data_IF_486112550350
#
_entry.id   IF_486112550350
#
_cell.length_a   1.000
_cell.length_b   1.000
_cell.length_c   1.000
_cell.angle_alpha   90.00
_cell.angle_beta   90.00
_cell.angle_gamma   90.00
#
_symmetry.space_group_name_H-M   'P 1'
#
loop_
_entity.id
_entity.type
_entity.pdbx_description
1 polymer ?
#
# COMPACT_ATOMS: atom_id res chain seq x y z
N UNK A 1 -1.99 -6.35 -11.15
CA UNK A 1 -2.64 -4.88 -9.85
C UNK A 1 -1.38 -5.42 -8.67
N UNK A 2 -0.96 -6.81 -8.64
CA UNK A 2 0.51 -6.91 -7.75
C UNK A 2 2.14 -6.75 -7.92
N UNK A 3 2.00 -6.57 -9.46
CA UNK A 3 3.20 -5.86 -9.67
C UNK A 3 3.33 -4.09 -9.81
N UNK A 4 2.37 -3.38 -9.47
CA UNK A 4 2.20 -1.65 -8.92
C UNK A 4 1.96 -1.78 -7.07
N UNK A 5 1.86 -2.82 -6.58
CA UNK A 5 1.58 -2.58 -5.13
C UNK A 5 2.97 -3.18 -4.08
N UNK A 6 3.32 -4.63 -4.77
CA UNK A 6 4.22 -5.08 -4.17
C UNK A 6 5.94 -4.68 -3.99
N UNK A 7 6.42 -4.28 -2.77
CA UNK A 7 7.47 -4.45 -2.84
C UNK A 7 8.81 -4.51 -3.64
N UNK A 8 8.59 -5.27 -4.81
CA UNK A 8 9.25 -5.26 -5.88
C UNK A 8 8.74 -5.27 -7.47
N UNK A 9 7.72 -4.65 -7.50
CA UNK A 9 7.12 -3.62 -8.29
C UNK A 9 7.40 -2.50 -8.22
N UNK A 10 7.42 -2.16 -7.24
CA UNK A 10 8.26 -0.83 -7.00
C UNK A 10 9.33 -0.48 -7.18
N UNK A 11 10.35 -0.98 -6.67
CA UNK A 11 11.81 -1.86 -7.12
C UNK A 11 11.97 -1.44 -8.94
N UNK A 12 11.18 -2.56 -9.03
CA UNK A 12 11.44 -2.59 -10.67
C UNK A 12 11.08 -1.67 -11.70
N UNK A 13 9.64 -0.48 -11.08
CA UNK A 13 9.88 0.93 -11.48
C UNK A 13 10.84 1.58 -11.49
N UNK A 14 11.40 1.85 -10.37
CA UNK A 14 12.47 2.88 -10.25
C UNK A 14 13.36 2.16 -10.94
N UNK A 15 14.05 1.12 -11.18
CA UNK A 15 15.37 0.56 -12.21
C UNK A 15 14.65 0.93 -13.36
N UNK A 16 13.30 0.72 -14.16
CA UNK A 16 13.27 1.03 -15.53
C UNK A 16 13.17 2.61 -15.59
N UNK A 17 12.76 3.66 -14.74
CA UNK A 17 12.93 5.09 -14.96
C UNK A 17 14.88 5.57 -15.11
N UNK A 18 15.00 4.53 -14.23
CA UNK A 18 16.69 4.91 -14.04
C UNK A 18 17.63 4.62 -15.31
N UNK A 19 17.39 3.07 -15.87
CA UNK A 19 17.77 3.05 -17.08
C UNK A 19 17.06 4.10 -18.13
N UNK A 20 16.03 4.40 -18.30
CA UNK A 20 15.44 4.90 -19.06
C UNK A 20 15.91 7.14 -18.64
N UNK A 21 17.25 7.12 -17.83
CA UNK A 21 18.34 8.33 -18.10
C UNK A 21 17.59 9.26 -17.04
N UNK A 22 16.49 8.69 -16.22
CA UNK A 22 15.88 9.75 -15.20
C UNK A 22 16.96 9.26 -14.01
N UNK A 23 17.48 10.67 -13.67
CA UNK A 23 18.68 10.70 -12.44
C UNK A 23 18.04 11.01 -10.90
N UNK A 24 17.93 9.67 -9.81
CA UNK A 24 17.42 10.01 -9.10
C UNK A 24 18.89 10.62 -8.24
N UNK A 25 18.60 11.88 -7.33
CA UNK A 25 19.49 12.45 -6.38
C UNK A 25 20.14 12.04 -5.25
N UNK A 26 19.44 10.41 -4.97
CA UNK A 26 19.31 9.83 -3.72
C UNK A 26 19.91 9.13 -4.02
N UNK A 27 19.62 7.97 -5.45
CA UNK A 27 19.71 6.54 -5.48
C UNK A 27 20.99 6.48 -7.02
N UNK A 28 22.20 6.30 -6.18
CA UNK A 28 23.08 5.53 -7.83
C UNK A 28 22.97 4.52 -7.65
N UNK A 29 22.69 3.87 -8.71
CA UNK A 29 22.71 2.36 -9.50
C UNK A 29 23.96 2.25 -10.39
N UNK A 30 24.87 2.68 -9.46
CA UNK A 30 26.34 2.06 -10.68
C UNK A 30 26.16 0.22 -10.10
N UNK A 31 26.15 -0.25 -9.03
CA UNK A 31 26.27 -1.26 -8.54
C UNK A 31 25.14 -2.21 -8.46
N UNK A 32 24.63 -3.48 -9.00
CA UNK A 32 23.42 -4.32 -9.10
C UNK A 32 23.15 -4.69 -7.60
N UNK A 33 24.49 -4.74 -6.80
CA UNK A 33 24.44 -4.91 -5.04
C UNK A 33 23.33 -3.82 -4.41
N UNK A 34 23.31 -2.50 -4.83
CA UNK A 34 22.53 -1.99 -4.33
C UNK A 34 20.77 -2.09 -4.35
N UNK A 35 20.69 -2.71 -5.65
CA UNK A 35 19.33 -2.78 -6.10
C UNK A 35 18.40 -4.00 -5.02
N UNK A 36 18.55 -5.64 -4.68
CA UNK A 36 18.85 -6.16 -3.64
C UNK A 36 18.87 -5.84 -2.59
N UNK A 37 19.61 -4.78 -1.77
CA UNK A 37 19.36 -3.94 -1.04
C UNK A 37 18.08 -3.10 -0.53
N UNK A 38 17.74 -2.75 -1.66
CA UNK A 38 16.96 -1.14 -1.44
C UNK A 38 15.43 -1.68 -0.64
N UNK A 39 15.00 -1.33 0.94
CA UNK A 39 14.07 -1.57 1.35
C UNK A 39 13.12 -0.46 0.69
N UNK A 40 11.64 -1.21 1.53
CA UNK A 40 10.76 0.00 1.01
C UNK A 40 11.31 1.36 2.19
N UNK A 41 11.14 0.78 3.11
CA UNK A 41 11.65 1.82 3.64
C UNK A 41 11.98 3.32 3.56
N UNK A 42 13.44 2.50 2.78
CA UNK A 42 14.41 3.61 1.80
C UNK A 42 13.96 4.05 0.80
N UNK A 43 12.69 3.50 0.19
CA UNK A 43 12.21 4.34 -0.79
C UNK A 43 11.40 5.70 -0.64
N UNK A 44 10.83 4.93 0.58
CA UNK A 44 10.00 6.14 1.54
C UNK A 44 10.93 7.47 2.11
N UNK A 45 11.93 7.01 2.32
CA UNK A 45 12.73 8.06 3.28
C UNK A 45 13.11 8.96 1.80
N UNK A 46 13.86 8.14 1.10
CA UNK A 46 14.14 9.07 -0.36
C UNK A 46 12.95 10.07 -0.96
N UNK A 47 11.54 10.08 -1.19
CA UNK A 47 10.80 10.61 -1.13
C UNK A 47 10.75 11.59 -0.31
N UNK A 48 11.07 11.54 0.40
CA UNK A 48 10.98 12.61 1.85
C UNK A 48 12.06 13.19 1.31
N UNK A 49 13.11 13.32 1.56
CA UNK A 49 14.35 13.65 0.75
C UNK A 49 13.79 14.93 -0.28
N UNK A 50 12.19 14.90 -1.15
CA UNK A 50 13.02 15.58 -2.07
C UNK A 50 13.00 15.13 -3.19
N UNK A 51 13.23 13.84 -3.11
CA UNK A 51 13.84 13.03 -4.99
C UNK A 51 12.43 12.91 -5.49
N UNK A 52 12.24 13.60 -6.65
CA UNK A 52 11.31 13.66 -7.44
C UNK A 52 10.81 12.44 -8.42
N UNK A 53 11.99 11.50 -8.47
CA UNK A 53 11.55 10.07 -8.91
C UNK A 53 10.76 9.22 -8.15
N UNK A 54 11.35 8.77 -7.11
CA UNK A 54 10.68 8.21 -5.78
C UNK A 54 9.61 8.89 -5.72
N UNK A 55 9.37 10.16 -5.33
CA UNK A 55 8.11 10.88 -5.01
C UNK A 55 6.66 10.53 -6.08
N UNK A 56 7.00 10.63 -7.26
CA UNK A 56 6.56 10.34 -7.93
C UNK A 56 5.97 8.95 -7.99
N UNK A 57 6.54 8.16 -7.78
CA UNK A 57 6.43 6.20 -7.88
C UNK A 57 5.65 6.40 -6.78
N UNK A 58 5.98 7.05 -5.48
CA UNK A 58 5.03 6.82 -4.02
C UNK A 58 3.83 7.29 -4.59
N UNK A 59 3.63 8.78 -4.69
CA UNK A 59 2.54 9.05 -4.71
C UNK A 59 1.55 8.11 -5.79
N UNK A 60 2.00 7.88 -7.49
CA UNK A 60 1.28 6.53 -8.05
C UNK A 60 1.16 5.67 -7.38
N UNK A 61 1.70 4.72 -6.72
CA UNK A 61 1.54 3.92 -5.89
C UNK A 61 -0.04 3.58 -4.98
N UNK A 62 0.66 5.18 -4.09
CA UNK A 62 -0.97 4.97 -3.32
C UNK A 62 -2.80 5.56 -4.09
N UNK A 63 -2.27 6.15 -4.96
CA UNK A 63 -3.41 6.53 -6.17
C UNK A 63 -3.88 5.49 -6.53
N UNK A 64 -3.39 4.37 -7.19
CA UNK A 64 -4.11 3.73 -7.13
C UNK A 64 -4.31 2.63 -6.14
N UNK A 65 -3.87 2.10 -5.44
CA UNK A 65 -4.40 1.68 -3.55
C UNK A 65 -5.88 2.15 -3.78
N UNK A 66 -5.37 3.87 -3.67
CA UNK A 66 -7.17 4.51 -3.56
C UNK A 66 -7.90 4.38 -4.16
N UNK A 67 -7.42 4.09 -5.92
CA UNK A 67 -8.42 3.48 -6.74
C UNK A 67 -9.28 2.50 -6.17
N UNK A 68 -8.46 1.48 -5.97
CA UNK A 68 -8.73 -0.14 -5.75
C UNK A 68 -10.15 -0.21 -4.64
N UNK A 69 -9.43 0.97 -3.66
CA UNK A 69 -10.10 1.07 -1.96
C UNK A 69 -11.58 1.69 -2.81
N UNK A 70 -11.60 2.92 -3.50
CA UNK A 70 -12.58 3.26 -3.63
C UNK A 70 -13.71 2.51 -4.37
N UNK A 71 -13.21 1.92 -5.24
CA UNK A 71 -14.25 0.84 -6.43
C UNK A 71 -14.72 -0.43 -5.38
N UNK A 72 -14.20 -0.67 -4.66
CA UNK A 72 -14.69 -1.49 -3.40
C UNK A 72 -15.69 -1.28 -2.55
N UNK A 73 -15.21 0.52 -1.78
CA UNK A 73 -16.27 0.30 -1.25
C UNK A 73 -17.61 1.26 -2.23
N UNK A 74 -17.51 1.64 -3.49
CA UNK A 74 -18.66 1.90 -3.39
C UNK A 74 -19.63 0.70 -4.41
N UNK A 75 -18.95 -0.61 -4.76
CA UNK A 75 -19.34 -1.86 -4.83
C UNK A 75 -20.05 -3.26 -3.97
N UNK A 76 -18.77 -2.96 -2.69
CA UNK A 76 -19.45 -3.54 -1.02
C UNK A 76 -19.88 -3.25 -0.03
N UNK A 77 -19.83 -1.56 0.16
CA UNK A 77 -20.49 -0.49 1.01
C UNK A 77 -19.36 -1.19 2.40
N UNK A 78 -18.09 -1.38 2.57
CA UNK A 78 -17.63 -2.36 3.93
C UNK A 78 -17.96 -0.92 5.19
N UNK A 79 -18.19 -1.41 6.20
CA UNK A 79 -17.60 -0.86 7.30
C UNK A 79 -16.09 -0.81 7.80
N UNK A 80 -15.21 -1.26 7.17
CA UNK A 80 -13.87 -1.84 7.46
C UNK A 80 -12.90 -2.24 6.13
N UNK A 81 -12.11 -1.49 6.21
CA UNK A 81 -10.76 -1.57 5.26
C UNK A 81 -9.60 -2.00 5.79
N UNK A 82 -8.93 -3.29 5.96
CA UNK A 82 -7.33 -3.43 6.90
C UNK A 82 -6.21 -3.46 5.60
N UNK A 83 -5.18 -2.65 6.20
CA UNK A 83 -4.13 -2.32 4.92
C UNK A 83 -3.11 -3.86 5.95
N UNK A 84 -2.85 -4.67 5.46
CA UNK A 84 -1.55 -5.77 5.63
C UNK A 84 -0.33 -5.23 4.55
N UNK A 85 0.70 -5.47 5.05
CA UNK A 85 2.46 -5.79 4.13
C UNK A 85 3.22 -4.99 4.55
N UNK A 86 4.05 -4.71 4.05
CA UNK A 86 5.67 -4.55 4.20
C UNK A 86 5.40 -2.68 3.96
N UNK A 87 4.70 -2.12 3.42
CA UNK A 87 4.19 -0.85 3.21
C UNK A 87 3.09 0.07 4.07
N UNK A 88 2.60 -0.77 4.77
CA UNK A 88 2.14 -0.08 6.10
C UNK A 88 2.78 0.66 7.32
N UNK A 89 4.55 0.05 7.51
CA UNK A 89 5.11 0.70 8.38
C UNK A 89 5.36 1.93 8.23
N UNK A 90 4.54 2.48 7.37
CA UNK A 90 5.10 3.89 6.76
C UNK A 90 3.90 4.40 7.57
N UNK A 91 2.60 3.83 8.45
CA UNK A 91 1.58 4.63 9.36
C UNK A 91 0.81 5.57 8.69
N UNK A 92 0.72 6.55 9.33
CA UNK A 92 0.10 7.90 8.78
C UNK A 92 0.64 8.70 7.38
N UNK A 93 1.89 8.27 7.34
CA UNK A 93 2.71 8.83 5.83
C UNK A 93 1.79 8.00 4.98
N UNK A 94 1.30 6.78 4.52
CA UNK A 94 0.69 6.37 3.64
C UNK A 94 -0.70 6.30 4.39
N UNK A 95 -1.45 6.41 5.42
CA UNK A 95 -2.80 6.58 5.28
C UNK A 95 -3.68 8.09 5.03
N UNK A 96 -2.87 8.91 5.19
CA UNK A 96 -3.15 10.73 5.07
C UNK A 96 -3.51 10.24 3.55
N UNK A 97 -2.09 10.44 2.74
CA UNK A 97 -2.62 10.60 1.10
C UNK A 97 -3.39 9.26 0.52
N UNK A 98 -3.86 8.22 0.92
CA UNK A 98 -4.64 6.92 1.06
C UNK A 98 -6.23 7.56 1.28
N UNK A 99 -6.64 7.67 2.05
CA UNK A 99 -7.70 8.49 2.48
C UNK A 99 -7.88 9.54 1.49
N UNK A 100 -7.19 10.49 1.68
CA UNK A 100 -7.33 11.68 0.30
C UNK A 100 -8.04 11.23 -0.88
N UNK A 101 -6.89 10.08 -1.52
CA UNK A 101 -7.55 9.43 -2.92
C UNK A 101 -8.92 8.94 -2.87
N UNK A 102 -9.31 7.96 -1.59
CA UNK A 102 -10.39 7.32 -1.39
C UNK A 102 -11.58 8.17 -1.82
N UNK A 103 -11.48 9.29 -0.83
CA UNK A 103 -12.31 10.49 -0.34
C UNK A 103 -13.00 11.10 -1.61
N UNK A 104 -12.04 11.40 -2.69
CA UNK A 104 -11.93 12.02 -3.64
C UNK A 104 -12.75 10.86 -5.02
N UNK A 105 -12.51 10.10 -4.39
CA UNK A 105 -13.43 8.71 -5.46
C UNK A 105 -15.39 8.11 -4.99
N UNK A 106 -14.93 7.93 -3.68
CA UNK A 106 -15.84 7.00 -2.89
C UNK A 106 -17.18 7.92 -2.85
N UNK A 107 -17.96 7.27 -2.83
CA UNK A 107 -19.76 7.97 -2.64
C UNK A 107 -19.68 8.64 -0.91
N UNK A 108 -19.61 9.91 -0.55
CA UNK A 108 -20.06 10.40 0.64
C UNK A 108 -20.71 9.17 1.62
N UNK A 109 -21.31 9.15 1.34
CA UNK A 109 -22.37 8.16 2.26
C UNK A 109 -21.50 7.01 2.69
N UNK A 110 -20.90 6.12 2.02
CA UNK A 110 -20.19 5.08 1.59
C UNK A 110 -18.44 5.35 2.60
N UNK A 111 -17.91 6.53 1.83
CA UNK A 111 -16.94 6.96 2.65
C UNK A 111 -17.25 7.11 4.50
N UNK A 112 -18.28 7.56 4.78
CA UNK A 112 -18.43 8.12 5.84
C UNK A 112 -18.57 7.31 6.82
N UNK A 113 -18.79 6.07 6.75
CA UNK A 113 -18.54 4.78 7.95
C UNK A 113 -17.23 4.30 7.07
N UNK A 114 -17.14 3.88 6.41
CA UNK A 114 -15.11 3.34 6.21
C UNK A 114 -14.52 3.67 7.04
N UNK A 115 -14.04 2.77 7.88
CA UNK A 115 -12.58 2.71 8.47
C UNK A 115 -11.53 2.14 8.13
N UNK A 116 -10.54 3.34 7.46
CA UNK A 116 -9.08 2.88 6.62
C UNK A 116 -8.36 2.19 8.02
N UNK A 117 -7.96 1.23 8.05
CA UNK A 117 -6.83 0.99 9.29
C UNK A 117 -5.99 -0.26 9.00
N UNK A 118 -4.74 0.32 9.55
CA UNK A 118 -3.55 -0.86 8.97
C UNK A 118 -3.60 -1.54 10.31
N UNK A 119 -3.49 -3.17 9.61
CA UNK A 119 -3.65 -4.23 10.56
C UNK A 119 -2.20 -4.44 11.66
N UNK A 120 -2.64 -4.21 12.63
CA UNK A 120 -1.43 -4.47 13.75
C UNK A 120 -0.94 -5.89 13.50
N UNK A 121 -1.32 -7.05 12.88
CA UNK A 121 -1.24 -8.43 13.13
C UNK A 121 0.26 -8.67 11.74
N UNK A 122 1.14 -7.41 11.46
CA UNK A 122 2.37 -7.94 10.74
C UNK A 122 1.83 -8.69 9.24
N UNK A 123 2.85 -10.27 9.44
CA UNK A 123 2.75 -11.41 8.63
C UNK A 123 1.45 -12.35 8.75
N UNK A 124 0.97 -12.43 9.97
CA UNK A 124 0.16 -12.99 10.87
C UNK A 124 -1.54 -12.73 10.01
N UNK A 125 -1.88 -12.03 9.82
CA UNK A 125 -3.39 -11.55 9.39
C UNK A 125 -3.98 -12.56 8.61
N UNK A 126 -2.89 -13.43 7.57
CA UNK A 126 -3.59 -14.38 7.05
C UNK A 126 -3.86 -15.57 7.73
N UNK A 127 -3.07 -15.94 8.53
CA UNK A 127 -3.68 -17.00 9.71
C UNK A 127 -4.30 -16.84 10.59
N UNK A 128 -4.82 -15.78 11.57
CA UNK A 128 -6.07 -15.47 12.14
C UNK A 128 -7.13 -15.50 11.23
N UNK A 129 -7.01 -14.82 9.65
CA UNK A 129 -8.49 -15.05 8.80
C UNK A 129 -8.47 -16.66 8.38
N UNK A 130 -7.98 -17.40 8.32
CA UNK A 130 -8.23 -18.98 8.16
C UNK A 130 -8.71 -19.25 9.86
N UNK A 131 -8.06 -19.30 10.55
CA UNK A 131 -8.50 -19.38 12.45
C UNK A 131 -9.71 -18.94 12.46
N UNK A 132 -10.72 -17.89 11.95
CA UNK A 132 -11.65 -17.49 11.97
C UNK A 132 -12.47 -17.80 11.44
N UNK A 133 -12.03 -18.25 10.39
CA UNK A 133 -13.04 -19.13 9.49
C UNK A 133 -13.20 -20.35 9.78
N UNK A 134 -12.26 -20.69 10.50
CA UNK A 134 -12.84 -22.58 11.24
C UNK A 134 -13.27 -21.94 12.10
N UNK A 135 -13.12 -20.79 12.78
CA UNK A 135 -14.03 -20.70 14.12
C UNK A 135 -15.59 -20.33 13.72
N UNK A 136 -16.26 -21.28 13.42
CA UNK A 136 -17.77 -21.38 13.03
C UNK A 136 -18.40 -21.53 14.72
N UNK A 137 -18.62 -21.00 15.44
CA UNK A 137 -19.23 -21.22 16.42
C UNK A 137 -20.31 -22.36 16.49
N UNK A 138 -20.27 -23.82 16.58
CA UNK A 138 -21.05 -25.20 16.65
C UNK A 138 -22.01 -24.76 17.54
N UNK A 139 -22.92 -23.90 18.01
CA UNK A 139 -24.09 -23.82 18.72
C UNK A 139 -25.45 -23.65 18.04
N UNK A 140 -25.47 -24.38 17.08
CA UNK A 140 -26.97 -24.36 16.90
C UNK A 140 -27.50 -25.46 17.83
N UNK A 141 -28.08 -25.12 19.15
CA UNK A 141 -29.04 -25.96 19.96
C UNK A 141 -30.38 -25.48 19.29
N UNK A 142 -31.21 -26.39 18.02
CA UNK A 142 -32.56 -25.93 18.39
C UNK A 142 -32.76 -27.38 18.48
#
# INVERSE_FOLDING_TARGET
>A
MEAYSSATGIKNRIKNRIKEGIKSKFLNFDDNKLFESLRLKSIFETARKGDKLTKNIVEEAISYLGIAIANITNILNPEMVVLVGGITNEGDKLLIPLRREVKKRAFYSNYKSLKIVIGKLGGNAGVLGVAALLWIPTNCSC
#
